data_IF_113787594415
#
_entry.id   IF_113787594415
#
_cell.length_a   1.000
_cell.length_b   1.000
_cell.length_c   1.000
_cell.angle_alpha   90.00
_cell.angle_beta   90.00
_cell.angle_gamma   90.00
#
_symmetry.space_group_name_H-M   'P 1'
#
loop_
_entity.id
_entity.type
_entity.pdbx_description
1 polymer ?
#
# COMPACT_ATOMS: atom_id res chain seq x y z
N UNK A 1 21.84 -17.02 8.31
CA UNK A 1 20.95 -16.55 9.22
C UNK A 1 19.45 -16.31 8.36
N UNK A 2 18.33 -16.66 8.13
CA UNK A 2 16.99 -16.25 7.95
C UNK A 2 16.61 -14.89 8.64
N UNK A 3 17.04 -13.86 7.78
CA UNK A 3 16.71 -12.56 7.98
C UNK A 3 14.96 -12.55 7.90
N UNK A 4 13.98 -12.44 8.92
CA UNK A 4 12.83 -12.80 8.77
C UNK A 4 12.63 -11.42 7.47
N UNK A 5 11.49 -11.58 7.00
CA UNK A 5 11.19 -10.27 6.11
C UNK A 5 10.19 -9.06 6.97
N UNK A 6 9.90 -9.53 8.34
CA UNK A 6 9.21 -8.52 9.52
C UNK A 6 10.03 -7.69 9.78
N UNK A 7 11.65 -8.37 9.62
CA UNK A 7 12.75 -6.92 10.19
C UNK A 7 12.55 -5.99 9.30
N UNK A 8 12.09 -6.15 7.86
CA UNK A 8 12.53 -4.70 7.27
C UNK A 8 12.06 -3.59 7.56
N UNK A 9 12.71 -2.59 7.50
CA UNK A 9 11.70 -0.86 8.08
C UNK A 9 10.77 -1.27 6.95
N UNK A 10 9.59 -0.55 7.92
CA UNK A 10 7.93 -0.15 7.31
C UNK A 10 8.12 0.85 5.95
N UNK A 11 9.00 1.68 5.67
CA UNK A 11 9.38 2.16 4.75
C UNK A 11 9.29 1.45 3.06
N UNK A 12 10.23 0.55 3.31
CA UNK A 12 10.30 -0.34 2.08
C UNK A 12 8.83 -1.18 2.47
N UNK A 13 8.17 -1.68 3.11
CA UNK A 13 6.56 -2.06 2.67
C UNK A 13 5.98 -1.42 2.43
N UNK A 14 5.84 0.07 2.46
CA UNK A 14 4.81 0.57 1.99
C UNK A 14 5.38 1.10 0.80
N UNK A 15 6.50 1.01 0.19
CA UNK A 15 6.87 1.77 -1.22
C UNK A 15 6.79 0.51 -1.81
N UNK A 16 6.83 -0.82 -1.25
CA UNK A 16 6.08 -2.30 -2.35
C UNK A 16 4.69 -2.14 -2.28
N UNK A 17 4.13 -1.63 -1.44
CA UNK A 17 2.27 -1.65 -1.37
C UNK A 17 1.67 -0.36 -2.59
N UNK A 18 2.67 0.54 -1.99
CA UNK A 18 1.98 1.45 -3.35
C UNK A 18 2.24 1.19 -4.48
N UNK A 19 2.77 -0.41 -5.33
CA UNK A 19 2.63 -0.55 -6.33
C UNK A 19 1.34 -1.42 -6.23
N UNK A 20 0.86 -1.85 -5.04
CA UNK A 20 -0.27 -2.66 -5.48
C UNK A 20 -1.99 -1.90 -5.27
N UNK A 21 -2.46 -2.65 -5.62
CA UNK A 21 -3.93 -1.74 -4.85
C UNK A 21 -4.52 -2.53 -3.70
N UNK A 22 -5.26 -1.50 -3.08
CA UNK A 22 -5.28 -2.06 -1.83
C UNK A 22 -6.73 -2.87 -1.12
N UNK A 23 -7.62 -3.68 -2.07
CA UNK A 23 -7.68 -5.16 -2.27
C UNK A 23 -6.76 -5.76 -2.50
N UNK A 24 -5.79 -5.77 -3.10
CA UNK A 24 -4.62 -6.88 -3.66
C UNK A 24 -4.41 -7.26 -2.17
N UNK A 25 -3.51 -6.22 -1.57
CA UNK A 25 -2.96 -5.86 -0.20
C UNK A 25 -3.67 -6.78 0.44
N UNK A 26 -4.79 -6.32 1.20
CA UNK A 26 -6.12 -7.01 1.74
C UNK A 26 -5.91 -9.01 1.54
N UNK A 27 -6.17 -9.08 0.41
CA UNK A 27 -5.58 -9.94 0.11
C UNK A 27 -4.81 -10.73 0.25
N UNK A 28 -3.92 -10.45 -0.02
CA UNK A 28 -2.36 -11.21 0.21
C UNK A 28 -1.76 -11.21 1.04
N UNK A 29 -1.86 -10.05 1.95
CA UNK A 29 -1.38 -10.19 3.16
C UNK A 29 -2.30 -10.33 4.37
N UNK A 30 -3.52 -9.87 4.61
CA UNK A 30 -4.30 -10.54 5.18
C UNK A 30 -4.45 -11.64 6.38
N UNK A 31 -3.99 -11.91 7.46
CA UNK A 31 -3.96 -13.46 7.89
C UNK A 31 -2.73 -14.04 7.32
N UNK A 32 -1.44 -13.27 7.40
CA UNK A 32 -0.35 -13.84 6.86
C UNK A 32 0.56 -14.32 7.98
N UNK A 33 0.64 -13.15 8.81
CA UNK A 33 1.10 -13.05 10.28
C UNK A 33 0.58 -11.87 11.17
N UNK A 34 0.73 -12.24 12.11
CA UNK A 34 0.27 -10.85 13.33
C UNK A 34 0.87 -9.65 13.06
N UNK A 35 2.15 -9.72 12.42
CA UNK A 35 2.86 -8.35 11.81
C UNK A 35 2.03 -8.05 10.34
N UNK A 36 1.92 -8.83 9.73
CA UNK A 36 1.25 -7.74 8.51
C UNK A 36 0.05 -7.43 8.91
N UNK A 37 -0.98 -8.79 9.48
CA UNK A 37 -1.87 -8.08 9.95
C UNK A 37 -2.19 -6.38 10.71
N UNK A 38 -0.94 -5.95 11.59
CA UNK A 38 -1.06 -5.02 12.33
C UNK A 38 -0.26 -3.73 11.22
N UNK A 39 0.01 -4.54 10.04
CA UNK A 39 0.89 -3.35 9.00
C UNK A 39 -0.21 -2.83 8.39
N UNK A 40 -1.17 -3.64 8.10
CA UNK A 40 -2.26 -3.41 6.80
C UNK A 40 -3.12 -2.82 7.33
N UNK A 41 -3.72 -3.16 8.52
CA UNK A 41 -4.65 -2.40 9.65
C UNK A 41 -4.13 -1.15 10.27
N UNK A 42 -3.06 -0.74 9.98
CA UNK A 42 -1.95 0.53 10.46
C UNK A 42 -2.84 1.82 9.44
N UNK A 43 -3.16 2.88 10.06
CA UNK A 43 -3.17 4.68 9.29
C UNK A 43 -1.99 4.59 8.87
N UNK A 44 -0.88 4.86 9.29
CA UNK A 44 0.26 5.04 8.60
C UNK A 44 0.32 4.13 7.23
N UNK A 45 -0.08 2.90 6.85
CA UNK A 45 -0.20 2.62 5.76
C UNK A 45 -1.46 3.12 4.89
N UNK A 46 -2.55 3.18 5.48
CA UNK A 46 -3.60 3.35 4.96
C UNK A 46 -3.59 5.24 4.47
N UNK A 47 -2.81 5.72 5.11
CA UNK A 47 -2.44 7.19 4.23
C UNK A 47 -1.40 7.03 3.59
N UNK A 48 -0.37 6.25 3.50
CA UNK A 48 0.34 6.38 2.34
C UNK A 48 0.25 5.66 1.06
N UNK A 49 -1.13 4.14 0.53
CA UNK A 49 -0.95 3.79 0.05
C UNK A 49 -2.01 4.41 -0.73
N UNK A 50 -2.91 5.50 -0.17
CA UNK A 50 -4.16 6.63 -0.88
C UNK A 50 -3.80 7.54 -1.23
N UNK A 51 -2.11 7.94 -1.03
CA UNK A 51 -1.77 8.84 -1.64
C UNK A 51 -1.00 8.53 -2.88
N UNK A 52 -0.65 7.49 -3.27
CA UNK A 52 -0.24 6.64 -4.70
C UNK A 52 -1.55 6.81 -6.01
N UNK A 53 -2.72 6.57 -5.52
CA UNK A 53 -3.84 7.00 -6.65
C UNK A 53 -3.88 8.31 -6.90
N UNK A 54 -3.59 9.42 -6.40
CA UNK A 54 -3.82 11.09 -6.19
C UNK A 54 -2.92 11.79 -7.38
N UNK A 55 -1.96 11.25 -8.37
CA UNK A 55 -1.12 11.51 -9.92
C UNK A 55 -2.37 11.60 -11.04
N UNK A 56 -3.41 11.14 -10.87
CA UNK A 56 -4.66 10.87 -12.21
C UNK A 56 -4.97 12.45 -11.99
N UNK A 57 -4.21 13.24 -12.58
CA UNK A 57 -5.13 14.54 -12.99
C UNK A 57 -6.52 14.29 -13.61
N UNK A 58 -7.15 15.02 -12.69
CA UNK A 58 -8.95 14.52 -13.24
C UNK A 58 -8.95 16.15 -14.47
N UNK A 59 -8.24 16.60 -14.96
CA UNK A 59 -8.48 17.59 -16.10
C UNK A 59 -8.24 17.57 -17.41
N UNK A 60 -8.22 15.74 -17.61
CA UNK A 60 -7.70 15.57 -19.13
C UNK A 60 -9.77 15.11 -19.72
N UNK A 61 -10.62 15.64 -19.54
CA UNK A 61 -12.11 15.18 -19.85
C UNK A 61 -12.35 16.63 -20.63
N UNK A 62 -11.22 16.79 -21.61
CA UNK A 62 -11.57 17.13 -22.95
C UNK A 62 -12.81 18.51 -23.28
N UNK A 63 -12.64 19.49 -22.54
CA UNK A 63 -13.35 20.71 -23.51
C UNK A 63 -13.23 20.42 -24.60
N UNK A 64 -14.09 19.88 -25.10
CA UNK A 64 -14.15 20.15 -27.01
C UNK A 64 -15.79 20.79 -27.27
N UNK A 65 -15.87 21.24 -28.06
CA UNK A 65 -17.01 22.53 -28.08
C UNK A 65 -18.39 21.52 -28.85
#
# INVERSE_FOLDING_TARGET
>A
MKTSIEHLPVELWISIFSYLEAHDLFQAFTNLNNYFDKLIASDYLLFNVRLGKSDHNPLEYSIRP
#
